data_IF_939703975335
#
_entry.id   IF_939703975335
#
_cell.length_a   1.000
_cell.length_b   1.000
_cell.length_c   1.000
_cell.angle_alpha   90.00
_cell.angle_beta   90.00
_cell.angle_gamma   90.00
#
_symmetry.space_group_name_H-M   'P 1'
#
loop_
_entity.id
_entity.type
_entity.pdbx_description
1 polymer ?
#
# COMPACT_ATOMS: atom_id res chain seq x y z
N UNK A 1 5.83 21.01 -11.78
CA UNK A 1 4.81 19.47 -12.52
C UNK A 1 4.43 19.26 -10.80
N UNK A 2 2.76 19.07 -11.28
CA UNK A 2 1.92 19.00 -10.22
C UNK A 2 1.94 17.65 -9.70
N UNK A 3 2.59 17.34 -8.42
CA UNK A 3 2.56 15.80 -7.98
C UNK A 3 1.16 15.31 -7.83
N UNK A 4 0.78 14.38 -8.29
CA UNK A 4 -0.57 13.50 -8.12
C UNK A 4 -0.09 12.97 -6.59
N UNK A 5 -1.76 13.97 -6.51
CA UNK A 5 -1.57 13.86 -4.78
C UNK A 5 -1.90 12.52 -4.34
N UNK A 6 -1.99 10.93 -4.68
CA UNK A 6 -1.88 9.39 -4.76
C UNK A 6 -0.59 8.71 -4.77
N UNK A 7 0.35 9.73 -5.54
CA UNK A 7 1.38 9.64 -5.06
C UNK A 7 2.37 9.48 -3.96
N UNK A 8 2.67 8.42 -3.20
CA UNK A 8 3.72 8.25 -1.94
C UNK A 8 2.59 7.09 -1.41
N UNK A 9 3.21 6.83 -0.05
CA UNK A 9 3.67 5.56 0.98
C UNK A 9 1.86 5.79 1.80
N UNK A 10 1.26 5.10 1.92
CA UNK A 10 0.21 5.18 2.23
C UNK A 10 0.36 4.23 3.51
N UNK A 11 0.02 4.36 5.02
CA UNK A 11 0.10 3.31 6.02
C UNK A 11 -1.18 2.99 6.76
N UNK A 12 -1.50 2.10 7.07
CA UNK A 12 -2.81 1.75 8.06
C UNK A 12 -2.73 2.32 9.26
N UNK A 13 -1.28 1.93 9.52
CA UNK A 13 -0.84 2.23 11.21
C UNK A 13 -0.45 3.45 11.33
N UNK A 14 0.18 4.31 10.40
CA UNK A 14 0.93 5.33 10.59
C UNK A 14 -0.21 6.75 11.56
N UNK A 15 0.52 6.49 12.60
CA UNK A 15 -0.22 7.74 13.62
C UNK A 15 -1.09 7.22 14.43
N UNK A 16 -0.63 5.44 14.95
CA UNK A 16 -1.16 4.63 15.87
C UNK A 16 -0.47 4.34 16.84
N UNK A 17 -0.25 4.00 17.85
CA UNK A 17 0.37 2.89 18.82
C UNK A 17 0.52 1.09 17.93
N UNK A 18 1.77 1.38 17.69
CA UNK A 18 2.72 0.24 16.68
C UNK A 18 1.12 -0.95 16.94
N UNK A 19 0.51 -1.28 16.20
CA UNK A 19 -0.66 -2.32 15.74
C UNK A 19 1.05 -3.80 15.37
N UNK A 20 0.51 -4.49 15.90
CA UNK A 20 1.28 -5.58 15.36
C UNK A 20 0.98 -6.17 13.77
N UNK A 21 0.50 -5.20 13.33
CA UNK A 21 -0.29 -5.37 11.69
C UNK A 21 -0.46 -3.87 10.92
N UNK A 22 0.67 -3.90 10.06
CA UNK A 22 0.44 -2.51 9.21
C UNK A 22 -0.04 -2.78 7.53
N UNK A 23 -0.32 -2.50 7.13
CA UNK A 23 -0.70 -2.27 5.72
C UNK A 23 -0.07 -1.08 4.86
N UNK A 24 0.58 -1.41 4.11
CA UNK A 24 1.42 -0.77 3.33
C UNK A 24 0.61 -0.35 1.62
N UNK A 25 0.72 0.98 1.41
CA UNK A 25 -0.22 0.92 0.00
C UNK A 25 0.91 2.56 -0.47
N UNK A 26 1.52 2.10 -1.92
CA UNK A 26 2.17 2.79 -2.59
C UNK A 26 2.00 2.83 -3.84
N UNK A 27 1.56 4.44 -4.38
CA UNK A 27 1.70 4.64 -5.63
C UNK A 27 3.09 5.25 -6.15
N UNK A 28 3.75 4.98 -7.30
CA UNK A 28 4.74 5.49 -7.31
C UNK A 28 4.32 6.52 -8.98
N UNK A 29 4.81 7.60 -9.14
CA UNK A 29 4.39 8.43 -10.37
C UNK A 29 4.87 7.92 -11.70
N UNK A 30 4.95 7.03 -11.97
CA UNK A 30 5.74 5.85 -13.54
C UNK A 30 4.14 5.01 -13.53
N UNK A 31 3.07 5.57 -12.76
CA UNK A 31 2.01 4.46 -13.13
C UNK A 31 2.02 3.27 -12.25
N UNK A 32 2.46 2.57 -11.67
CA UNK A 32 3.35 1.09 -10.81
C UNK A 32 3.13 1.83 -9.40
N UNK A 33 3.04 0.90 -8.56
CA UNK A 33 2.36 0.75 -7.43
C UNK A 33 2.94 -0.69 -6.75
N UNK A 34 2.75 -1.04 -5.20
CA UNK A 34 2.05 -2.30 -4.75
C UNK A 34 1.62 -2.02 -3.10
N UNK A 35 0.89 -2.78 -2.64
CA UNK A 35 0.59 -2.82 -1.69
C UNK A 35 1.33 -4.19 -0.53
N UNK A 36 1.29 -4.11 0.65
CA UNK A 36 2.25 -4.92 1.67
C UNK A 36 1.61 -4.93 3.10
N UNK A 37 0.56 -6.08 3.05
CA UNK A 37 0.14 -6.49 4.67
C UNK A 37 1.30 -7.11 5.58
N UNK A 38 2.02 -5.95 6.10
CA UNK A 38 3.12 -7.03 7.49
C UNK A 38 2.51 -7.37 8.77
N UNK A 39 3.09 -8.10 8.76
CA UNK A 39 3.58 -8.78 10.65
C UNK A 39 4.17 -9.73 10.92
N UNK A 40 4.34 -9.41 12.48
CA UNK A 40 5.45 -10.35 12.49
C UNK A 40 5.77 -11.60 12.03
N UNK A 41 6.68 -12.18 11.03
CA UNK A 41 7.19 -13.39 10.62
C UNK A 41 6.10 -13.15 8.98
N UNK A 42 5.58 -12.69 8.58
CA UNK A 42 4.25 -12.76 7.80
C UNK A 42 4.01 -11.47 7.16
N UNK A 43 4.37 -11.34 5.67
CA UNK A 43 4.25 -10.56 4.88
C UNK A 43 3.53 -11.06 3.16
N UNK A 44 2.34 -10.37 3.10
CA UNK A 44 1.38 -10.24 1.99
C UNK A 44 1.36 -9.24 1.13
N UNK A 45 2.64 -9.57 0.02
CA UNK A 45 2.89 -8.35 -1.18
C UNK A 45 1.80 -7.98 -2.81
N UNK A 46 1.22 -7.91 -3.11
CA UNK A 46 0.89 -7.43 -4.41
C UNK A 46 1.47 -6.13 -5.39
N UNK A 47 1.99 -6.29 -6.39
CA UNK A 47 2.33 -5.45 -7.38
C UNK A 47 1.31 -5.67 -8.24
N UNK A 48 0.93 -3.49 -8.68
CA UNK A 48 -0.16 -3.13 -9.77
C UNK A 48 0.69 -1.98 -10.75
N UNK A 49 -0.41 -2.36 -11.75
CA UNK A 49 -0.49 -0.63 -12.41
C UNK A 49 -1.40 0.11 -12.17
N UNK A 50 -1.51 1.36 -12.52
CA UNK A 50 -2.42 2.22 -11.78
C UNK A 50 -2.72 3.29 -12.82
N UNK A 51 -3.91 3.71 -13.17
CA UNK A 51 -4.36 4.86 -14.03
C UNK A 51 -4.93 5.64 -13.32
N UNK A 52 -5.16 7.00 -13.80
CA UNK A 52 -6.34 8.19 -13.42
C UNK A 52 -7.57 7.55 -14.58
N UNK A 53 -8.67 7.43 -14.08
CA UNK A 53 -9.89 7.09 -14.75
C UNK A 53 -11.00 8.52 -14.15
N UNK A 54 -10.81 9.76 -13.54
CA UNK A 54 -11.02 10.30 -13.07
C UNK A 54 -10.72 11.46 -11.99
N UNK A 55 -11.21 12.88 -11.74
CA UNK A 55 -10.98 13.06 -10.83
C UNK A 55 -10.63 12.47 -9.47
N UNK A 56 -11.76 11.50 -8.45
CA UNK A 56 -11.10 10.54 -7.54
C UNK A 56 -11.49 9.24 -7.91
N UNK A 57 -10.82 8.64 -9.00
CA UNK A 57 -11.25 7.61 -9.82
C UNK A 57 -9.90 6.64 -10.28
N UNK A 58 -9.71 5.61 -10.04
CA UNK A 58 -8.45 5.00 -10.76
C UNK A 58 -9.18 3.95 -11.40
N UNK A 59 -8.22 3.17 -12.37
CA UNK A 59 -8.00 1.74 -12.80
C UNK A 59 -6.89 1.07 -12.02
N UNK A 60 -7.04 -0.09 -11.16
CA UNK A 60 -5.59 -0.72 -10.59
C UNK A 60 -5.65 -2.06 -11.84
N UNK A 61 -4.67 -2.22 -11.93
CA UNK A 61 -3.97 -3.42 -12.70
C UNK A 61 -3.24 -4.68 -11.77
N UNK A 62 -3.20 -5.73 -11.13
CA UNK A 62 -2.89 -6.25 -10.22
C UNK A 62 -2.61 -7.61 -10.89
N UNK A 63 -0.76 -7.41 -10.83
CA UNK A 63 0.05 -8.90 -11.62
C UNK A 63 0.77 -9.66 -11.03
N UNK A 64 1.15 -9.50 -9.92
CA UNK A 64 1.65 -10.19 -9.26
C UNK A 64 1.49 -9.93 -7.35
N UNK A 65 1.75 -11.29 -6.71
CA UNK A 65 1.14 -11.71 -5.29
C UNK A 65 2.38 -12.14 -4.85
N UNK A 66 2.97 -11.74 -3.82
CA UNK A 66 3.84 -12.91 -2.90
C UNK A 66 3.72 -12.53 -2.03
N UNK A 67 3.84 -13.94 -1.08
CA UNK A 67 4.14 -13.94 -0.07
C UNK A 67 5.45 -14.82 0.51
N UNK A 68 5.33 -14.44 1.81
CA UNK A 68 6.43 -14.49 2.91
C UNK A 68 6.27 -14.82 4.03
N UNK A 69 6.80 -15.72 4.51
CA UNK A 69 6.55 -16.76 6.05
C UNK A 69 7.42 -17.05 6.53
N UNK A 70 7.77 -16.22 7.51
CA UNK A 70 9.19 -16.57 8.10
C UNK A 70 9.32 -17.29 8.95
N UNK A 71 8.05 -17.96 9.76
CA UNK A 71 7.23 -19.17 10.66
C UNK A 71 8.01 -20.22 10.53
N UNK A 72 7.78 -20.89 9.07
CA UNK A 72 7.86 -22.07 8.57
C UNK A 72 9.45 -22.09 8.15
N UNK A 73 10.34 -21.16 7.97
CA UNK A 73 11.54 -20.97 7.56
C UNK A 73 11.42 -20.01 6.07
N UNK A 74 11.53 -19.38 6.05
CA UNK A 74 11.55 -18.33 4.67
C UNK A 74 11.31 -18.12 3.97
N UNK A 75 9.86 -19.02 3.61
CA UNK A 75 8.85 -19.30 2.47
C UNK A 75 8.79 -18.45 1.40
N UNK A 76 9.23 -17.93 0.25
CA UNK A 76 8.65 -17.20 -0.58
C UNK A 76 7.80 -18.05 -1.55
N UNK A 77 6.34 -17.15 -1.14
CA UNK A 77 5.91 -17.96 -2.31
C UNK A 77 5.51 -16.88 -3.87
N UNK A 78 5.10 -17.10 -4.78
CA UNK A 78 4.95 -15.93 -5.98
C UNK A 78 3.70 -16.57 -6.58
N UNK A 79 2.59 -15.32 -7.03
CA UNK A 79 1.23 -15.99 -8.12
C UNK A 79 1.33 -15.00 -8.79
N UNK A 80 0.98 -15.17 -10.17
CA UNK A 80 0.60 -14.16 -11.17
C UNK A 80 -0.69 -13.96 -10.99
N UNK A 81 -1.60 -12.71 -11.18
CA UNK A 81 -2.78 -12.30 -10.87
C UNK A 81 -2.75 -11.59 -12.47
N UNK A 82 -4.26 -11.90 -12.46
CA UNK A 82 -5.11 -11.16 -13.85
C UNK A 82 -6.39 -10.43 -13.11
N UNK A 83 -5.83 -9.34 -12.57
CA UNK A 83 -6.82 -8.89 -11.88
C UNK A 83 -7.21 -7.39 -12.25
N UNK A 84 -8.02 -6.67 -12.95
CA UNK A 84 -8.16 -5.29 -12.94
C UNK A 84 -9.48 -5.49 -12.47
N UNK A 85 -9.23 -4.11 -11.44
CA UNK A 85 -10.27 -3.04 -11.20
C UNK A 85 -10.52 -1.65 -11.56
N UNK A 86 -11.54 -0.90 -11.39
CA UNK A 86 -11.84 0.25 -11.83
C UNK A 86 -12.52 0.87 -10.10
N UNK A 87 -12.16 1.73 -9.82
CA UNK A 87 -12.83 2.18 -8.28
C UNK A 87 -12.47 3.83 -7.94
N UNK A 88 -13.45 4.16 -6.88
CA UNK A 88 -13.20 5.39 -6.33
C UNK A 88 -12.33 5.50 -5.37
N UNK A 89 -11.83 6.35 -5.21
CA UNK A 89 -11.07 6.25 -3.66
C UNK A 89 -12.08 8.22 -2.94
N UNK A 90 -11.58 8.22 -1.59
CA UNK A 90 -11.45 9.33 -1.00
C UNK A 90 -10.35 9.86 -0.32
N UNK A 91 -9.81 11.57 -0.72
CA UNK A 91 -8.68 12.11 0.33
C UNK A 91 -9.53 12.69 1.44
N UNK A 92 -9.11 12.78 1.85
CA UNK A 92 -9.44 13.90 3.14
C UNK A 92 -8.31 14.15 4.11
N UNK A 93 -8.10 15.39 4.94
CA UNK A 93 -7.40 15.91 6.00
C UNK A 93 -8.16 14.96 7.56
N UNK A 94 -7.55 14.22 7.93
CA UNK A 94 -8.05 13.68 9.29
C UNK A 94 -7.09 13.61 10.17
N UNK A 95 -7.25 13.26 11.34
CA UNK A 95 -6.16 13.19 12.73
C UNK A 95 -6.21 12.05 13.17
N UNK A 96 -5.00 11.19 13.49
CA UNK A 96 -4.23 10.50 13.75
C UNK A 96 -4.30 10.26 15.51
N UNK A 97 -4.22 9.77 16.68
CA UNK A 97 -4.38 9.58 17.83
C UNK A 97 -2.61 10.50 18.06
N UNK A 98 -1.41 9.70 17.11
CA UNK A 98 -0.05 9.82 17.96
C UNK A 98 -0.03 11.47 17.03
N UNK A 99 -0.45 11.81 16.09
CA UNK A 99 0.40 13.39 15.53
C UNK A 99 -0.74 14.75 15.84
N UNK A 100 0.29 15.44 15.92
CA UNK A 100 -0.18 16.38 16.17
C UNK A 100 -0.43 17.45 15.44
N UNK A 101 -0.48 17.45 13.80
CA UNK A 101 -1.16 17.89 12.89
C UNK A 101 -1.91 16.60 12.28
N UNK A 102 -3.25 17.54 11.41
CA UNK A 102 -3.75 16.80 10.76
C UNK A 102 -3.19 15.91 9.45
N UNK A 103 -3.02 15.21 8.56
CA UNK A 103 -2.79 14.42 7.31
C UNK A 103 -3.93 13.56 6.53
N UNK A 104 -3.39 13.75 5.46
CA UNK A 104 -3.79 13.77 4.24
C UNK A 104 -4.07 11.70 4.64
N UNK A 105 -5.99 11.63 4.34
CA UNK A 105 -6.14 9.96 4.79
C UNK A 105 -7.00 9.55 3.40
N UNK A 106 -6.23 8.51 3.03
CA UNK A 106 -6.57 7.37 2.16
C UNK A 106 -7.68 6.52 2.17
N UNK A 107 -8.93 6.50 1.76
CA UNK A 107 -9.97 5.67 1.82
C UNK A 107 -10.38 5.30 0.29
N UNK A 108 -9.73 3.73 0.14
CA UNK A 108 -9.60 2.85 -1.01
C UNK A 108 -9.87 1.36 -0.62
N UNK A 109 -10.65 0.93 -1.56
CA UNK A 109 -11.26 -0.63 -1.12
C UNK A 109 -10.49 -1.59 -2.30
N UNK A 110 -9.47 -1.66 -2.65
CA UNK A 110 -8.72 -2.58 -3.77
C UNK A 110 -9.17 -3.99 -2.80
N UNK A 111 -9.78 -5.00 -3.90
CA UNK A 111 -9.77 -6.25 -3.32
C UNK A 111 -8.73 -7.46 -2.83
N UNK A 112 -7.36 -6.86 -3.01
CA UNK A 112 -6.43 -7.01 -2.44
C UNK A 112 -5.77 -6.95 -1.15
N UNK A 113 -6.58 -5.61 -0.40
CA UNK A 113 -6.33 -5.18 0.96
C UNK A 113 -6.62 -6.09 2.08
N UNK A 114 -6.07 -6.47 2.73
CA UNK A 114 -6.01 -7.20 3.91
C UNK A 114 -6.88 -6.14 4.87
N UNK A 115 -6.46 -4.88 5.22
CA UNK A 115 -7.06 -4.11 6.46
C UNK A 115 -8.10 -3.00 5.28
N UNK A 116 -8.98 -2.96 6.37
CA UNK A 116 -9.96 -1.72 5.95
C UNK A 116 -9.71 -0.62 6.48
N UNK A 117 -10.63 0.76 5.77
CA UNK A 117 -10.30 1.48 6.65
C UNK A 117 -9.92 2.24 5.91
N UNK A 118 -8.76 3.66 6.46
CA UNK A 118 -7.86 4.70 5.39
C UNK A 118 -6.81 4.88 6.17
N UNK A 119 -5.56 5.09 5.07
CA UNK A 119 -4.50 4.89 5.39
C UNK A 119 -4.38 6.26 5.57
N UNK A 120 -3.44 6.54 6.27
CA UNK A 120 -2.48 8.13 6.35
C UNK A 120 -1.17 8.00 5.81
N UNK A 121 -0.79 9.11 4.73
CA UNK A 121 0.38 9.66 3.96
C UNK A 121 1.34 9.40 5.15
N UNK A 122 1.99 8.44 4.78
CA UNK A 122 3.37 8.30 5.69
C UNK A 122 4.77 9.24 5.07
N UNK A 123 4.79 8.77 4.26
CA UNK A 123 6.27 9.42 2.93
C UNK A 123 5.34 10.12 1.76
N UNK A 124 5.96 10.82 1.07
CA UNK A 124 6.19 11.15 -0.37
C UNK A 124 7.20 10.57 -1.25
N UNK A 125 8.01 9.74 -0.46
CA UNK A 125 9.58 9.19 -0.79
C UNK A 125 8.64 7.26 -0.29
N UNK A 126 9.56 6.15 -1.32
CA UNK A 126 9.03 4.99 -1.08
C UNK A 126 10.19 4.46 0.12
N UNK A 127 9.68 4.02 1.17
CA UNK A 127 9.85 3.61 2.24
C UNK A 127 11.15 2.29 2.12
N UNK A 128 12.09 2.55 2.23
CA UNK A 128 13.59 1.84 1.98
C UNK A 128 13.59 0.47 3.56
N UNK A 129 13.17 -0.38 3.16
CA UNK A 129 13.25 -1.68 4.24
C UNK A 129 13.58 -2.85 3.31
N UNK A 130 14.63 -3.82 3.92
CA UNK A 130 15.59 -4.87 3.43
C UNK A 130 14.04 -5.67 2.80
N UNK A 131 12.69 -6.37 4.29
CA UNK A 131 11.75 -7.47 3.80
C UNK A 131 11.58 -6.74 2.07
N UNK A 132 10.89 -5.74 1.73
CA UNK A 132 10.54 -5.45 0.91
C UNK A 132 11.42 -5.96 -0.05
N UNK A 133 12.97 -5.87 -0.15
CA UNK A 133 13.84 -6.51 -1.32
C UNK A 133 13.63 -7.66 -1.63
N UNK A 134 13.34 -8.64 0.24
CA UNK A 134 13.26 -10.03 -0.59
C UNK A 134 11.69 -10.02 -0.80
N UNK A 135 10.51 -9.79 -0.49
CA UNK A 135 9.51 -9.79 -1.18
C UNK A 135 9.21 -9.44 -2.99
N UNK A 136 10.82 -8.89 -3.19
CA UNK A 136 10.81 -8.60 -4.43
C UNK A 136 10.34 -7.09 -5.21
N UNK A 137 9.66 -5.88 -4.38
CA UNK A 137 9.14 -5.01 -3.98
C UNK A 137 9.78 -3.53 -4.56
N UNK A 138 11.38 -4.44 -3.90
CA UNK A 138 11.97 -3.18 -4.11
C UNK A 138 13.30 -4.00 -4.86
N UNK A 139 14.28 -3.12 -5.51
CA UNK A 139 15.36 -3.42 -6.18
C UNK A 139 16.20 -3.15 -6.01
#
# INVERSE_FOLDING_TARGET
MDHDELVGCWSSDHGYHSAMEDEWLVFRADGTGWSAYLRPWFTHAVRFRWSRTGPAAIRVEAFRETELDESDGDVVEHTELDLTVAMHYVLALGSRPLLAEPIPLLAIALPFLQLRGERALESRDEPERDFLRRVGLQQ
#
